data_IF_203618104110
#
_entry.id   IF_203618104110
#
_cell.length_a   1.000
_cell.length_b   1.000
_cell.length_c   1.000
_cell.angle_alpha   90.00
_cell.angle_beta   90.00
_cell.angle_gamma   90.00
#
_symmetry.space_group_name_H-M   'P 1'
#
loop_
_entity.id
_entity.type
_entity.pdbx_description
1 polymer ?
#
# COMPACT_ATOMS: atom_id res chain seq x y z
N UNK A 1 50.42 -5.49 49.58
CA UNK A 1 48.85 -5.17 49.24
C UNK A 1 49.02 -4.77 47.98
N UNK A 2 48.25 -5.81 46.72
CA UNK A 2 48.41 -5.84 45.34
C UNK A 2 46.95 -4.92 45.05
N UNK A 3 47.09 -3.94 44.47
CA UNK A 3 45.59 -3.33 43.63
C UNK A 3 45.09 -3.94 42.43
N UNK A 4 44.33 -4.83 42.38
CA UNK A 4 43.52 -4.82 41.01
C UNK A 4 42.82 -3.73 40.74
N UNK A 5 43.52 -3.50 39.10
CA UNK A 5 42.19 -2.48 38.60
C UNK A 5 41.47 -3.06 37.67
N UNK A 6 40.50 -2.88 37.68
CA UNK A 6 39.29 -3.34 37.21
C UNK A 6 38.73 -2.36 35.81
N UNK A 7 39.19 -2.52 34.61
CA UNK A 7 38.74 -1.62 33.73
C UNK A 7 37.47 -2.45 33.15
N UNK A 8 36.65 -1.70 33.28
CA UNK A 8 35.39 -1.59 32.97
C UNK A 8 35.40 -0.99 31.52
N UNK A 9 35.37 -2.08 30.69
CA UNK A 9 35.09 -1.98 29.11
C UNK A 9 33.41 -1.45 28.88
N UNK A 10 33.21 -0.23 28.57
CA UNK A 10 31.55 -0.07 28.31
C UNK A 10 31.42 -0.64 26.97
N UNK A 11 31.14 -1.60 26.65
CA UNK A 11 30.44 -1.73 25.13
C UNK A 11 29.56 -1.26 24.95
N UNK A 12 30.09 0.04 24.15
CA UNK A 12 29.60 0.78 23.18
C UNK A 12 28.48 -0.06 22.48
N UNK A 13 27.63 -0.54 22.38
CA UNK A 13 26.31 -1.49 21.47
C UNK A 13 26.08 -0.27 20.19
N UNK A 14 26.83 -0.13 19.49
CA UNK A 14 26.31 0.09 18.27
C UNK A 14 25.33 -0.14 18.06
N UNK A 15 24.45 -0.45 18.08
CA UNK A 15 23.27 -0.65 16.95
C UNK A 15 23.41 0.17 15.32
N UNK A 16 23.29 -0.45 14.20
CA UNK A 16 23.28 -0.56 13.13
C UNK A 16 22.05 0.34 12.88
N UNK A 17 21.62 1.29 12.87
CA UNK A 17 20.56 2.08 11.89
C UNK A 17 20.46 1.59 10.43
N UNK A 18 19.81 0.12 10.32
CA UNK A 18 19.39 0.12 9.12
C UNK A 18 18.67 -0.34 8.62
N UNK A 19 17.63 0.38 8.28
CA UNK A 19 16.24 0.50 8.01
C UNK A 19 16.01 0.79 6.25
N UNK A 20 15.42 -0.55 5.87
CA UNK A 20 15.55 0.01 4.28
C UNK A 20 14.71 -0.87 3.26
N UNK A 21 13.10 -0.85 3.56
CA UNK A 21 12.51 -1.52 2.45
C UNK A 21 10.89 -0.95 2.47
N UNK A 22 10.03 -0.67 1.60
CA UNK A 22 9.23 0.05 1.27
C UNK A 22 8.07 -0.25 1.52
N UNK A 23 7.35 -0.07 2.18
CA UNK A 23 6.38 -0.47 3.17
C UNK A 23 5.78 0.92 4.04
N UNK A 24 4.70 1.36 4.07
CA UNK A 24 3.85 1.90 4.22
C UNK A 24 3.04 1.63 5.53
N UNK A 25 3.01 2.38 6.41
CA UNK A 25 2.62 1.74 7.98
C UNK A 25 1.92 2.97 8.94
N UNK A 26 0.65 2.91 9.27
CA UNK A 26 0.39 4.11 10.39
C UNK A 26 -0.64 3.28 11.44
N UNK A 27 -0.58 3.82 12.93
CA UNK A 27 -1.57 3.44 13.41
C UNK A 27 -2.44 4.79 13.66
N UNK A 28 -3.90 4.16 14.20
CA UNK A 28 -4.42 5.35 14.78
C UNK A 28 -6.16 5.07 15.60
N UNK A 29 -6.01 5.70 16.45
CA UNK A 29 -7.33 5.17 17.45
C UNK A 29 -6.85 5.33 19.20
N UNK A 30 -7.47 5.16 20.42
CA UNK A 30 -7.28 4.97 21.62
C UNK A 30 -6.36 4.96 21.98
N UNK A 31 -5.23 5.73 22.77
CA UNK A 31 -3.91 5.24 23.41
C UNK A 31 -4.33 4.76 24.96
N UNK A 32 -5.13 3.57 25.24
CA UNK A 32 -5.06 2.74 26.16
C UNK A 32 -3.67 1.66 25.86
N UNK A 33 -3.17 1.41 27.52
CA UNK A 33 -1.64 0.85 27.58
C UNK A 33 -1.81 -0.41 27.00
N UNK A 34 -1.43 -0.61 25.80
CA UNK A 34 -1.23 -2.02 24.83
C UNK A 34 -1.92 -1.19 23.58
N UNK A 35 -1.71 -2.06 22.45
CA UNK A 35 -2.42 -1.80 21.51
C UNK A 35 -3.87 -2.17 21.36
N UNK A 36 -4.64 -2.42 22.45
CA UNK A 36 -6.17 -2.12 22.38
C UNK A 36 -6.62 -1.00 22.33
N UNK A 37 -7.46 -0.70 20.94
CA UNK A 37 -8.12 0.39 20.39
C UNK A 37 -7.24 1.31 19.31
N UNK A 38 -5.97 0.73 18.75
CA UNK A 38 -5.26 1.26 17.68
C UNK A 38 -5.16 -0.03 16.31
N UNK A 39 -5.73 0.52 15.46
CA UNK A 39 -5.74 -0.21 13.96
C UNK A 39 -4.39 0.51 13.30
N UNK A 40 -3.62 -0.61 13.27
CA UNK A 40 -2.70 -0.45 12.13
C UNK A 40 -2.86 -1.04 10.62
N UNK A 41 -2.44 0.27 9.81
CA UNK A 41 -2.65 0.30 8.31
C UNK A 41 -1.54 -0.07 7.39
N UNK A 42 -1.53 -0.61 6.40
CA UNK A 42 -0.51 -0.41 5.47
C UNK A 42 -0.91 -0.50 4.33
N UNK A 43 -0.18 -0.23 3.15
CA UNK A 43 -0.38 -0.44 1.91
C UNK A 43 0.72 -0.37 0.90
N UNK A 44 0.47 -1.68 0.50
CA UNK A 44 1.42 -1.73 -0.77
C UNK A 44 1.59 -2.15 -1.99
N UNK A 45 2.14 -1.85 -3.18
CA UNK A 45 2.17 -2.25 -4.57
C UNK A 45 2.88 -3.34 -4.80
N UNK A 46 2.21 -4.31 -4.94
CA UNK A 46 2.62 -5.39 -5.19
C UNK A 46 3.79 -5.70 -6.72
N UNK A 47 3.51 -4.83 -7.49
CA UNK A 47 4.37 -4.79 -8.48
C UNK A 47 3.66 -6.09 -9.44
N UNK A 48 2.87 -6.33 -9.54
CA UNK A 48 2.08 -7.33 -10.75
C UNK A 48 1.88 -8.46 -10.14
N UNK A 49 0.83 -8.55 -9.45
CA UNK A 49 1.02 -9.99 -8.88
C UNK A 49 -0.33 -10.84 -9.92
N UNK A 50 0.01 -11.07 -11.00
CA UNK A 50 -0.76 -12.03 -12.01
C UNK A 50 -1.15 -13.79 -11.68
N UNK A 51 -2.19 -14.16 -12.23
CA UNK A 51 -2.42 -15.18 -12.29
C UNK A 51 -1.00 -16.03 -13.44
N UNK A 52 -0.60 -17.33 -12.89
CA UNK A 52 0.35 -18.08 -13.57
C UNK A 52 -0.73 -18.95 -14.34
N UNK A 53 -2.21 -19.24 -14.64
CA UNK A 53 -2.55 -19.96 -15.53
C UNK A 53 -3.08 -19.05 -16.93
N UNK A 54 -3.22 -19.11 -17.78
CA UNK A 54 -4.16 -18.66 -18.72
C UNK A 54 -5.18 -18.91 -18.94
N UNK A 55 -6.15 -18.37 -18.17
CA UNK A 55 -7.53 -18.27 -18.00
C UNK A 55 -8.27 -17.12 -18.27
N UNK A 56 -7.99 -16.65 -19.81
CA UNK A 56 -8.10 -15.77 -21.38
C UNK A 56 -9.40 -14.91 -20.62
N UNK A 57 -10.60 -15.10 -19.15
CA UNK A 57 -11.76 -14.25 -19.46
C UNK A 57 -11.43 -12.80 -19.43
N UNK A 58 -10.28 -12.04 -19.20
CA UNK A 58 -10.14 -10.88 -19.54
C UNK A 58 -9.22 -10.29 -20.40
N UNK A 59 -8.61 -10.97 -21.07
CA UNK A 59 -7.45 -10.90 -22.33
C UNK A 59 -7.03 -9.62 -22.58
N UNK A 60 -6.36 -9.41 -21.44
CA UNK A 60 -5.46 -7.92 -21.23
C UNK A 60 -3.98 -8.25 -21.94
N UNK A 61 -3.58 -6.96 -22.76
CA UNK A 61 -1.95 -7.30 -23.31
C UNK A 61 -0.96 -7.57 -21.77
N UNK A 62 -1.25 -7.60 -20.62
CA UNK A 62 -0.45 -8.07 -19.82
C UNK A 62 -0.73 -9.08 -19.08
N UNK A 63 -1.51 -9.49 -19.51
CA UNK A 63 -2.14 -11.08 -19.11
C UNK A 63 -0.93 -12.39 -20.27
N UNK A 64 -1.34 -11.66 -21.52
CA UNK A 64 -0.43 -12.37 -22.09
C UNK A 64 1.20 -12.13 -22.24
N UNK A 65 1.68 -11.12 -21.24
CA UNK A 65 2.76 -11.61 -21.28
C UNK A 65 3.40 -12.37 -19.63
N UNK A 66 2.40 -12.44 -18.72
CA UNK A 66 2.43 -12.99 -17.40
C UNK A 66 2.31 -14.20 -17.62
N UNK A 67 2.54 -15.16 -18.37
CA UNK A 67 1.86 -16.59 -18.90
C UNK A 67 3.43 -17.17 -18.81
N UNK A 68 3.62 -18.56 -18.44
CA UNK A 68 4.63 -19.35 -18.37
C UNK A 68 5.59 -19.42 -19.96
N UNK A 69 4.75 -19.17 -21.10
CA UNK A 69 4.72 -19.09 -22.45
C UNK A 69 5.30 -17.43 -22.59
N UNK A 70 4.52 -16.48 -22.00
CA UNK A 70 4.83 -15.22 -22.11
C UNK A 70 6.03 -14.59 -21.53
N UNK A 71 6.47 -13.51 -22.31
CA UNK A 71 7.93 -12.96 -22.14
C UNK A 71 8.16 -12.66 -20.37
N UNK A 72 7.83 -12.53 -19.83
CA UNK A 72 7.94 -12.56 -18.48
C UNK A 72 8.13 -14.36 -18.09
N UNK A 73 7.63 -14.90 -18.89
CA UNK A 73 7.99 -16.33 -18.18
C UNK A 73 7.25 -16.92 -16.88
N UNK A 74 6.26 -16.14 -16.40
CA UNK A 74 5.62 -16.19 -15.43
C UNK A 74 4.77 -17.62 -14.88
N UNK A 75 5.48 -18.45 -14.02
CA UNK A 75 5.36 -19.63 -14.18
C UNK A 75 4.61 -19.97 -12.73
N UNK A 76 4.21 -21.20 -11.89
CA UNK A 76 3.53 -21.36 -10.59
C UNK A 76 4.58 -21.03 -9.95
N UNK A 77 6.04 -21.37 -10.12
CA UNK A 77 6.76 -21.28 -9.20
C UNK A 77 7.62 -20.07 -8.61
N UNK A 78 7.38 -18.95 -9.53
CA UNK A 78 7.42 -17.65 -9.69
C UNK A 78 6.31 -16.95 -8.73
N UNK A 79 5.40 -17.51 -8.90
CA UNK A 79 4.02 -16.84 -8.56
C UNK A 79 4.05 -16.97 -6.94
N UNK A 80 4.30 -18.68 -6.49
CA UNK A 80 4.80 -19.21 -5.68
C UNK A 80 5.84 -18.02 -4.52
N UNK A 81 6.97 -18.33 -5.33
CA UNK A 81 8.28 -17.82 -4.57
C UNK A 81 7.85 -16.18 -4.19
N UNK A 82 6.98 -15.86 -4.95
CA UNK A 82 6.58 -14.12 -5.22
C UNK A 82 5.66 -14.12 -3.80
N UNK A 83 4.84 -14.50 -3.46
CA UNK A 83 3.46 -15.15 -2.41
C UNK A 83 4.09 -15.34 -1.39
N UNK A 84 5.42 -16.22 -1.24
CA UNK A 84 5.98 -16.66 0.08
C UNK A 84 6.71 -15.42 0.11
N UNK A 85 7.39 -14.41 -0.49
CA UNK A 85 8.28 -13.16 0.00
C UNK A 85 6.89 -12.06 0.49
N UNK A 86 5.78 -12.24 -0.37
CA UNK A 86 4.85 -11.10 0.58
C UNK A 86 4.33 -11.61 1.98
N UNK A 87 4.13 -12.63 2.04
CA UNK A 87 4.02 -13.43 3.51
C UNK A 87 4.96 -13.41 4.82
N UNK A 88 6.29 -13.40 4.17
CA UNK A 88 7.12 -13.50 5.06
C UNK A 88 7.61 -11.89 5.26
N UNK A 89 7.10 -10.77 4.70
CA UNK A 89 7.66 -9.36 5.05
C UNK A 89 6.43 -9.22 5.38
N UNK A 90 5.09 -9.68 5.71
CA UNK A 90 3.64 -9.44 6.53
C UNK A 90 4.63 -9.79 8.06
N UNK A 91 4.70 -11.40 7.94
CA UNK A 91 5.55 -11.59 9.61
C UNK A 91 6.45 -10.69 10.05
N UNK A 92 7.62 -10.04 9.11
CA UNK A 92 8.56 -9.27 9.34
C UNK A 92 7.80 -7.98 10.26
N UNK A 93 6.85 -7.58 9.44
CA UNK A 93 5.83 -6.57 9.81
C UNK A 93 5.93 -6.49 11.33
N UNK A 94 5.18 -7.51 11.02
CA UNK A 94 4.14 -7.91 12.52
C UNK A 94 5.62 -7.99 13.96
N UNK A 95 6.32 -8.80 13.78
CA UNK A 95 7.59 -8.88 14.49
C UNK A 95 7.88 -7.65 15.01
N UNK A 96 8.19 -6.68 13.72
CA UNK A 96 8.81 -5.27 13.94
C UNK A 96 7.19 -4.68 15.11
N UNK A 97 6.77 -4.38 14.26
CA UNK A 97 5.35 -3.82 15.31
C UNK A 97 4.58 -4.32 16.33
N UNK A 98 4.97 -6.01 16.36
CA UNK A 98 4.71 -6.09 17.79
C UNK A 98 2.95 -6.88 17.11
N UNK A 99 2.44 -6.53 16.11
CA UNK A 99 1.29 -6.65 15.79
C UNK A 99 1.13 -6.99 14.26
N UNK A 100 0.59 -8.09 13.13
CA UNK A 100 -0.09 -8.15 12.12
C UNK A 100 -0.69 -6.39 11.61
N UNK A 101 -0.74 -5.93 10.50
CA UNK A 101 -1.36 -4.90 10.10
C UNK A 101 -2.87 -5.33 10.25
N UNK A 102 -3.86 -4.44 10.73
CA UNK A 102 -5.54 -4.97 10.78
C UNK A 102 -6.08 -4.51 9.21
N UNK A 103 -5.44 -3.81 8.71
CA UNK A 103 -5.59 -3.45 7.04
C UNK A 103 -4.27 -3.46 6.37
N UNK A 104 -4.69 -3.75 5.11
CA UNK A 104 -3.52 -4.10 3.79
C UNK A 104 -4.18 -3.33 2.46
N UNK A 105 -3.93 -2.31 2.24
CA UNK A 105 -4.30 -1.88 0.68
C UNK A 105 -3.28 -2.94 0.34
N UNK A 106 -3.91 -3.00 -1.26
CA UNK A 106 -3.18 -3.76 -2.27
C UNK A 106 -3.16 -3.14 -3.42
N UNK A 107 -2.04 -2.62 -4.18
CA UNK A 107 -2.17 -2.13 -5.83
C UNK A 107 -1.38 -3.45 -6.30
N UNK A 108 -1.87 -3.94 -7.75
CA UNK A 108 -1.07 -4.79 -8.94
C UNK A 108 -1.63 -5.65 -8.43
N UNK A 109 -2.83 -6.22 -8.31
CA UNK A 109 -3.57 -7.42 -8.46
C UNK A 109 -4.11 -8.34 -9.71
N UNK A 110 -4.09 -8.95 -10.24
CA UNK A 110 -5.17 -9.50 -11.08
C UNK A 110 -6.22 -9.76 -10.90
N UNK A 111 -6.66 -10.65 -10.09
CA UNK A 111 -7.72 -11.31 -9.37
C UNK A 111 -7.97 -11.52 -8.25
N UNK A 112 -9.14 -12.15 -7.46
CA UNK A 112 -9.39 -12.73 -6.55
C UNK A 112 -8.68 -14.18 -6.40
N UNK A 113 -8.31 -14.77 -7.45
CA UNK A 113 -7.90 -15.98 -6.98
C UNK A 113 -5.94 -15.84 -6.53
N UNK A 114 -6.10 -14.70 -7.37
CA UNK A 114 -4.49 -15.06 -6.68
C UNK A 114 -4.19 -14.60 -5.00
N UNK A 115 -5.18 -13.74 -4.98
CA UNK A 115 -5.18 -13.20 -3.59
C UNK A 115 -5.62 -14.38 -2.76
N UNK A 116 -6.48 -15.20 -3.01
CA UNK A 116 -6.70 -16.20 -2.13
C UNK A 116 -5.49 -17.28 -2.05
N UNK A 117 -4.88 -17.60 -3.40
CA UNK A 117 -3.33 -18.14 -3.16
C UNK A 117 -2.89 -17.49 -2.11
N UNK A 118 -2.54 -16.82 -2.10
CA UNK A 118 -1.68 -15.60 -1.34
C UNK A 118 -1.82 -16.23 0.33
N UNK A 119 -3.53 -16.19 0.57
CA UNK A 119 -3.74 -16.20 2.19
C UNK A 119 -3.96 -17.88 2.04
N UNK A 120 -4.20 -18.57 0.94
CA UNK A 120 -4.42 -20.35 1.56
C UNK A 120 -2.55 -21.19 1.52
N UNK A 121 -1.97 -20.81 0.26
CA UNK A 121 -0.56 -21.23 0.21
C UNK A 121 0.54 -20.67 0.69
N UNK A 122 0.65 -19.73 1.61
CA UNK A 122 1.03 -19.26 2.56
C UNK A 122 0.76 -19.44 3.86
N UNK A 123 2.06 -19.06 4.77
CA UNK A 123 1.45 -19.18 6.19
C UNK A 123 1.05 -18.16 6.23
N UNK A 124 0.34 -17.22 6.08
CA UNK A 124 -0.85 -16.22 5.67
C UNK A 124 -2.20 -17.17 6.39
N UNK A 125 -2.26 -18.64 6.06
CA UNK A 125 -3.52 -19.91 6.11
C UNK A 125 -3.60 -19.20 7.63
N UNK A 126 -2.88 -19.14 8.97
CA UNK A 126 -2.53 -19.11 9.93
C UNK A 126 -3.14 -17.82 10.75
N UNK A 127 -3.72 -16.91 9.66
CA UNK A 127 -4.01 -15.15 10.22
C UNK A 127 -5.62 -15.53 10.13
N UNK A 128 -6.52 -14.53 10.45
CA UNK A 128 -7.93 -14.62 9.72
C UNK A 128 -8.14 -13.41 9.17
N UNK A 129 -7.04 -12.99 7.98
CA UNK A 129 -7.27 -12.10 6.80
C UNK A 129 -8.33 -12.48 5.89
N UNK A 130 -8.93 -11.80 5.69
CA UNK A 130 -10.35 -11.73 4.65
C UNK A 130 -9.80 -10.85 3.50
N UNK A 131 -10.59 -10.95 2.21
CA UNK A 131 -10.37 -10.51 0.72
C UNK A 131 -11.32 -9.47 0.55
N UNK A 132 -11.19 -8.14 -0.14
CA UNK A 132 -12.08 -7.27 -0.46
C UNK A 132 -11.49 -7.45 -1.69
N UNK A 133 -12.05 -7.64 -2.90
CA UNK A 133 -11.62 -7.09 -4.04
C UNK A 133 -12.76 -6.96 -5.19
N UNK A 134 -12.52 -6.12 -6.32
CA UNK A 134 -13.57 -6.36 -7.62
C UNK A 134 -12.64 -6.40 -8.74
N UNK A 135 -12.91 -6.56 -10.13
CA UNK A 135 -12.22 -6.24 -11.19
C UNK A 135 -12.34 -4.92 -11.61
N UNK A 136 -11.78 -4.27 -11.86
CA UNK A 136 -11.86 -2.93 -12.55
C UNK A 136 -11.50 -3.16 -14.45
N UNK A 137 -12.09 -2.06 -14.73
CA UNK A 137 -11.90 -2.03 -16.29
C UNK A 137 -10.54 -1.92 -16.80
N UNK A 138 -9.26 -2.27 -15.83
CA UNK A 138 -8.02 -1.24 -16.71
C UNK A 138 -7.80 -2.04 -17.50
N UNK A 139 -6.74 -1.99 -18.97
CA UNK A 139 -7.00 -2.54 -19.80
C UNK A 139 -5.37 -3.28 -19.61
N UNK A 140 -4.61 -3.25 -18.60
CA UNK A 140 -3.56 -3.77 -18.21
C UNK A 140 -4.46 -4.87 -17.39
N UNK A 141 -5.04 -5.54 -16.56
CA UNK A 141 -5.93 -6.10 -15.94
C UNK A 141 -5.31 -6.21 -14.74
N UNK A 142 -4.99 -5.13 -14.05
CA UNK A 142 -4.37 -4.54 -12.61
C UNK A 142 -5.53 -4.21 -11.79
N UNK A 143 -6.11 -4.39 -10.58
CA UNK A 143 -6.63 -4.33 -9.37
C UNK A 143 -6.13 -3.70 -8.57
N UNK A 144 -7.01 -3.00 -7.35
CA UNK A 144 -6.28 -2.42 -6.38
C UNK A 144 -7.46 -3.64 -5.32
N UNK A 145 -7.21 -4.07 -4.02
CA UNK A 145 -7.44 -4.80 -3.17
C UNK A 145 -7.58 -4.52 -1.74
N UNK A 146 -8.16 -5.03 -0.75
CA UNK A 146 -8.16 -4.84 0.76
C UNK A 146 -8.03 -6.10 1.79
N UNK A 147 -7.12 -6.37 2.03
CA UNK A 147 -6.76 -7.48 3.25
C UNK A 147 -7.44 -6.51 4.54
N UNK A 148 -8.30 -7.51 5.21
CA UNK A 148 -8.65 -7.39 6.58
C UNK A 148 -8.29 -8.19 7.67
N UNK A 149 -8.26 -8.11 8.71
CA UNK A 149 -8.56 -8.78 10.13
C UNK A 149 -9.50 -8.91 10.56
N UNK A 150 -10.54 -10.39 10.38
CA UNK A 150 -12.04 -10.19 10.36
C UNK A 150 -11.84 -10.21 12.49
N UNK A 151 -10.88 -10.54 13.23
CA UNK A 151 -10.68 -10.37 15.09
C UNK A 151 -10.45 -9.25 15.29
N UNK A 152 -10.41 -8.11 14.17
CA UNK A 152 -10.05 -7.04 14.70
C UNK A 152 -11.92 -5.74 13.84
N UNK A 153 -11.91 -6.19 13.03
CA UNK A 153 -12.71 -5.51 11.92
C UNK A 153 -14.03 -5.90 11.04
N UNK A 154 -15.60 -5.29 11.55
CA UNK A 154 -16.23 -6.20 11.13
C UNK A 154 -16.76 -5.17 9.60
N UNK A 155 -16.85 -5.81 8.13
CA UNK A 155 -17.35 -5.71 7.18
C UNK A 155 -18.71 -4.91 7.44
N UNK A 156 -18.93 -4.08 6.91
CA UNK A 156 -20.17 -3.61 6.74
C UNK A 156 -20.60 -2.99 5.54
N UNK A 157 -19.40 -2.52 4.35
CA UNK A 157 -20.07 -2.20 2.98
C UNK A 157 -18.37 -2.52 2.08
N UNK A 158 -18.89 -2.86 1.27
CA UNK A 158 -17.43 -2.90 -0.09
C UNK A 158 -18.08 -2.47 -1.39
N UNK A 159 -17.52 -1.94 -2.28
CA UNK A 159 -18.05 -1.12 -3.32
C UNK A 159 -16.79 -0.17 -4.26
N UNK A 160 -17.05 -0.58 -5.82
CA UNK A 160 -15.99 -0.25 -6.23
C UNK A 160 -16.24 1.26 -6.95
N UNK A 161 -15.46 1.90 -6.88
CA UNK A 161 -15.93 3.37 -7.12
C UNK A 161 -15.45 3.99 -8.75
N UNK A 162 -16.21 4.11 -10.16
CA UNK A 162 -15.75 3.86 -11.47
C UNK A 162 -15.25 5.26 -11.17
N UNK A 163 -13.83 5.18 -11.92
CA UNK A 163 -13.45 6.49 -12.04
C UNK A 163 -13.57 7.13 -13.82
N UNK A 164 -14.31 8.34 -13.74
CA UNK A 164 -14.87 8.82 -14.75
C UNK A 164 -15.65 8.26 -15.24
N UNK A 165 -16.69 7.86 -14.75
CA UNK A 165 -18.20 6.70 -14.66
C UNK A 165 -18.64 7.65 -15.68
N UNK A 166 -18.52 9.25 -16.42
CA UNK A 166 -19.14 9.96 -16.62
C UNK A 166 -18.58 10.39 -18.27
N UNK A 167 -17.51 10.20 -18.50
CA UNK A 167 -16.93 10.88 -19.22
C UNK A 167 -17.28 9.78 -21.02
N UNK A 168 -17.47 9.64 -21.78
CA UNK A 168 -17.34 9.78 -23.11
C UNK A 168 -16.46 10.14 -24.04
N UNK A 169 -15.76 8.77 -24.67
CA UNK A 169 -15.44 6.94 -23.90
C UNK A 169 -15.06 7.48 -22.84
N UNK A 170 -15.96 6.50 -22.04
CA UNK A 170 -15.49 6.13 -20.31
C UNK A 170 -13.76 5.60 -20.43
N UNK A 171 -13.64 6.40 -19.27
CA UNK A 171 -12.12 6.09 -18.54
C UNK A 171 -11.86 4.39 -18.31
N UNK A 172 -11.09 3.89 -19.05
CA UNK A 172 -10.75 2.68 -18.66
C UNK A 172 -9.48 2.36 -17.74
N UNK A 173 -9.79 2.51 -16.49
CA UNK A 173 -8.62 2.64 -15.65
C UNK A 173 -8.56 1.97 -14.16
N UNK A 174 -8.23 1.96 -12.90
CA UNK A 174 -8.33 0.87 -11.85
C UNK A 174 -9.61 1.87 -11.00
N UNK A 175 -10.69 1.13 -10.80
CA UNK A 175 -11.09 1.79 -9.53
C UNK A 175 -11.16 2.24 -8.67
N UNK A 176 -11.32 3.16 -7.39
CA UNK A 176 -11.20 3.09 -5.98
C UNK A 176 -11.95 2.18 -5.23
N UNK A 177 -11.41 1.25 -4.82
CA UNK A 177 -12.35 0.60 -3.39
C UNK A 177 -12.06 1.45 -1.87
N UNK A 178 -13.87 1.34 -2.27
CA UNK A 178 -14.35 1.85 -1.11
C UNK A 178 -14.67 0.66 0.04
N UNK A 179 -14.39 0.46 1.05
CA UNK A 179 -14.79 -0.18 2.43
C UNK A 179 -15.09 0.61 3.39
N UNK A 180 -15.97 -0.30 3.97
CA UNK A 180 -16.83 0.21 5.36
C UNK A 180 -16.71 -0.59 6.49
N UNK A 181 -15.70 -0.32 7.75
CA UNK A 181 -15.80 -1.51 8.64
C UNK A 181 -16.32 -0.76 9.41
N UNK A 182 -16.89 -1.60 11.18
CA UNK A 182 -16.77 -1.56 12.23
C UNK A 182 -15.44 -1.66 13.00
N UNK A 183 -15.19 -1.42 14.19
CA UNK A 183 -13.94 -1.84 14.47
C UNK A 183 -14.39 -1.84 16.01
N UNK A 184 -13.71 -2.76 16.62
CA UNK A 184 -14.45 -3.71 17.82
C UNK A 184 -14.75 -2.41 19.07
N UNK A 185 -13.95 -0.98 18.97
CA UNK A 185 -14.71 0.03 20.11
C UNK A 185 -16.15 0.44 19.79
N UNK A 186 -17.00 -0.35 18.41
CA UNK A 186 -17.91 0.26 17.42
C UNK A 186 -17.93 1.56 16.81
N UNK A 187 -16.64 2.28 16.63
CA UNK A 187 -16.35 3.30 15.82
C UNK A 187 -16.63 2.90 14.29
N UNK A 188 -17.23 3.24 13.51
CA UNK A 188 -17.21 3.06 12.10
C UNK A 188 -15.64 3.83 11.19
N UNK A 189 -14.74 2.97 10.60
CA UNK A 189 -13.88 3.56 9.60
C UNK A 189 -14.16 3.40 8.10
N UNK A 190 -13.71 4.18 7.40
CA UNK A 190 -13.61 3.80 5.38
C UNK A 190 -12.13 3.92 5.31
N UNK A 191 -12.06 2.96 4.22
CA UNK A 191 -10.92 2.61 3.82
C UNK A 191 -11.11 2.84 1.90
N UNK A 192 -10.25 3.94 1.79
CA UNK A 192 -10.26 3.94 0.26
C UNK A 192 -8.94 3.60 -0.49
N UNK A 193 -8.50 2.42 -1.12
CA UNK A 193 -7.18 2.19 -1.66
C UNK A 193 -7.53 2.51 -3.63
N UNK A 194 -6.39 3.03 -3.45
CA UNK A 194 -6.28 3.66 -4.93
C UNK A 194 -4.84 3.46 -5.55
N UNK A 195 -5.05 3.86 -7.33
CA UNK A 195 -3.81 3.12 -7.54
C UNK A 195 -4.22 4.28 -8.84
N UNK A 196 -3.64 5.11 -8.62
CA UNK A 196 -4.02 6.26 -10.25
C UNK A 196 -3.18 5.65 -11.10
N UNK A 197 -3.35 6.45 -12.55
CA UNK A 197 -2.82 6.37 -14.03
C UNK A 197 -1.56 7.17 -13.45
N UNK A 198 -0.65 6.12 -14.13
CA UNK A 198 0.69 6.20 -13.94
C UNK A 198 1.51 7.46 -14.66
N UNK A 199 2.44 7.93 -14.87
CA UNK A 199 2.82 9.14 -15.43
C UNK A 199 3.39 8.84 -16.76
N UNK A 200 3.41 8.22 -17.38
CA UNK A 200 3.82 7.36 -18.60
C UNK A 200 2.66 7.46 -19.70
N UNK A 201 2.48 8.31 -20.95
CA UNK A 201 1.73 8.52 -21.88
C UNK A 201 0.97 9.77 -22.20
N UNK A 202 1.72 10.81 -21.53
CA UNK A 202 1.33 12.07 -22.08
C UNK A 202 0.53 12.82 -21.60
N UNK A 203 -1.01 12.39 -21.55
CA UNK A 203 -1.97 12.69 -21.33
C UNK A 203 -2.83 12.04 -19.94
N UNK A 204 -1.46 12.10 -19.03
CA UNK A 204 -2.40 11.54 -17.83
C UNK A 204 -2.82 11.95 -16.38
N UNK A 205 -2.15 13.78 -16.32
CA UNK A 205 -2.62 14.38 -15.46
C UNK A 205 -4.20 14.50 -15.44
N UNK A 206 -4.72 14.54 -16.36
CA UNK A 206 -6.18 14.92 -16.35
C UNK A 206 -7.18 13.30 -15.83
N UNK A 207 -6.08 12.43 -16.20
CA UNK A 207 -7.17 11.33 -15.72
C UNK A 207 -6.29 11.32 -14.25
N UNK A 208 -5.26 11.48 -14.04
CA UNK A 208 -4.82 11.37 -12.58
C UNK A 208 -6.01 12.27 -11.30
N UNK A 209 -5.99 13.57 -12.23
CA UNK A 209 -7.17 14.82 -11.77
C UNK A 209 -8.44 14.46 -11.51
N UNK A 210 -8.97 13.39 -12.75
CA UNK A 210 -10.11 12.98 -12.33
C UNK A 210 -10.30 11.60 -11.54
N UNK A 211 -9.60 11.02 -11.10
CA UNK A 211 -9.23 10.21 -9.88
C UNK A 211 -9.51 10.64 -8.67
N UNK A 212 -8.52 11.85 -8.30
CA UNK A 212 -8.82 12.71 -7.30
C UNK A 212 -9.87 13.36 -6.66
N UNK A 213 -10.54 13.90 -7.85
CA UNK A 213 -12.07 13.99 -7.84
C UNK A 213 -13.17 13.00 -7.58
N UNK A 214 -12.53 12.07 -8.04
CA UNK A 214 -13.69 10.92 -7.78
C UNK A 214 -13.61 10.67 -6.06
N UNK A 215 -12.19 10.70 -5.72
CA UNK A 215 -11.77 10.64 -4.48
C UNK A 215 -12.45 11.85 -3.41
N UNK A 216 -11.82 12.99 -3.59
CA UNK A 216 -12.86 13.71 -3.13
C UNK A 216 -14.21 13.60 -2.80
N UNK A 217 -15.01 13.33 -3.88
CA UNK A 217 -16.63 12.94 -4.08
C UNK A 217 -16.92 12.10 -3.16
N UNK A 218 -16.14 10.83 -3.02
CA UNK A 218 -16.74 9.84 -2.20
C UNK A 218 -16.15 9.99 -0.46
N UNK A 219 -14.97 10.80 -0.28
CA UNK A 219 -14.61 11.10 1.39
C UNK A 219 -15.70 12.64 1.87
N UNK A 220 -16.19 12.90 0.70
CA UNK A 220 -17.45 14.54 0.92
C UNK A 220 -18.41 14.06 1.32
N UNK A 221 -18.44 12.67 0.35
CA UNK A 221 -20.19 11.71 0.48
C UNK A 221 -20.32 10.89 2.39
N UNK A 222 -18.88 10.56 2.66
CA UNK A 222 -18.73 9.69 3.50
C UNK A 222 -18.91 10.81 4.74
N UNK A 223 -18.61 11.70 4.73
CA UNK A 223 -18.49 12.79 6.09
C UNK A 223 -19.96 13.42 6.02
N UNK A 224 -20.23 13.85 5.21
CA UNK A 224 -21.90 14.07 4.72
C UNK A 224 -22.83 13.20 5.47
N UNK A 225 -22.63 11.79 5.31
CA UNK A 225 -23.32 11.20 6.22
C UNK A 225 -23.09 10.82 7.35
N UNK A 226 -21.88 11.70 8.17
CA UNK A 226 -21.70 11.27 9.40
C UNK A 226 -20.32 10.64 9.65
N UNK A 227 -19.82 9.75 8.86
CA UNK A 227 -18.59 9.27 9.05
C UNK A 227 -17.17 10.00 9.03
N UNK A 228 -16.26 9.51 10.47
CA UNK A 228 -15.62 10.59 10.58
C UNK A 228 -14.10 10.15 10.30
N UNK A 229 -14.12 8.89 10.65
CA UNK A 229 -12.52 7.90 10.22
C UNK A 229 -12.76 7.68 8.91
N UNK A 230 -11.46 8.37 7.98
CA UNK A 230 -11.31 8.06 6.76
C UNK A 230 -10.41 8.22 6.76
N UNK A 231 -9.51 6.75 5.68
CA UNK A 231 -8.40 6.75 5.02
C UNK A 231 -8.73 6.39 3.86
N UNK A 232 -7.68 7.44 3.15
CA UNK A 232 -7.41 7.42 1.65
C UNK A 232 -6.01 6.49 1.52
N UNK A 233 -5.88 5.43 0.74
CA UNK A 233 -4.39 4.86 0.59
C UNK A 233 -4.19 4.66 -0.45
N UNK A 234 -2.88 4.65 -1.13
CA UNK A 234 -2.30 4.36 -2.56
C UNK A 234 -1.42 4.27 -3.27
N UNK A 235 -0.96 4.20 -4.78
CA UNK A 235 -0.02 4.19 -4.96
C UNK A 235 -0.84 5.44 -6.33
N UNK A 236 -0.53 6.65 -6.39
CA UNK A 236 -1.26 8.00 -6.47
C UNK A 236 -0.15 8.59 -7.93
N UNK A 237 1.08 7.66 -7.96
CA UNK A 237 1.44 8.06 -8.92
C UNK A 237 2.14 9.69 -9.18
N UNK A 238 2.29 10.27 -8.36
CA UNK A 238 2.76 11.44 -8.07
C UNK A 238 3.63 12.07 -6.40
N UNK A 239 4.32 13.25 -6.74
CA UNK A 239 4.73 13.38 -5.28
C UNK A 239 3.72 14.29 -4.55
N UNK A 240 4.06 14.24 -3.49
CA UNK A 240 2.97 15.63 -2.55
C UNK A 240 3.42 16.75 -3.16
N UNK A 241 3.96 17.10 -3.11
CA UNK A 241 4.46 18.37 -3.85
C UNK A 241 3.85 19.07 -5.04
N UNK A 242 2.95 18.21 -5.62
CA UNK A 242 2.23 18.05 -7.09
C UNK A 242 1.07 18.83 -6.28
N UNK A 243 0.32 20.37 -6.78
CA UNK A 243 -0.76 21.31 -6.40
C UNK A 243 -2.00 20.31 -6.29
N UNK A 244 -1.95 19.32 -7.75
CA UNK A 244 -3.32 18.82 -7.84
C UNK A 244 -3.77 18.24 -6.23
N UNK A 245 -3.02 17.69 -5.46
CA UNK A 245 -3.48 17.33 -3.98
C UNK A 245 -4.49 18.17 -3.04
N UNK A 246 -4.42 19.59 -3.81
CA UNK A 246 -5.16 20.74 -2.85
C UNK A 246 -6.43 20.43 -2.90
N UNK A 247 -6.63 19.29 -4.12
CA UNK A 247 -8.62 18.84 -4.30
C UNK A 247 -8.80 18.01 -2.84
N UNK A 248 -7.62 17.21 -2.19
CA UNK A 248 -8.01 16.60 -1.07
C UNK A 248 -7.74 17.52 0.22
N UNK A 249 -6.48 18.39 -0.13
CA UNK A 249 -5.91 18.82 1.24
C UNK A 249 -6.43 20.25 1.78
N UNK A 250 -7.02 20.88 0.63
CA UNK A 250 -7.38 22.43 0.45
C UNK A 250 -8.95 22.40 0.78
N UNK A 251 -9.74 21.48 0.51
CA UNK A 251 -10.81 21.50 -0.13
C UNK A 251 -11.72 21.61 1.37
N UNK A 252 -13.08 22.34 1.06
CA UNK A 252 -14.01 22.56 2.57
C UNK A 252 -14.96 21.96 1.87
N UNK A 253 -15.75 21.60 2.97
CA UNK A 253 -15.47 21.64 4.41
C UNK A 253 -14.53 20.72 4.98
N UNK A 254 -14.52 19.81 4.24
CA UNK A 254 -13.40 18.56 4.81
C UNK A 254 -12.57 18.09 4.39
N UNK A 255 -11.59 18.98 4.72
CA UNK A 255 -10.05 18.88 4.42
C UNK A 255 -9.74 17.30 4.86
N UNK A 256 -8.54 16.92 3.97
CA UNK A 256 -7.83 15.56 4.52
C UNK A 256 -6.40 15.78 4.57
N UNK A 257 -5.45 15.49 5.51
CA UNK A 257 -4.55 15.65 6.26
C UNK A 257 -3.29 14.41 5.01
N UNK A 258 -2.25 14.78 4.22
CA UNK A 258 -1.46 14.14 3.90
C UNK A 258 -0.27 13.71 4.99
N UNK A 259 -0.41 12.60 4.73
CA UNK A 259 0.51 11.94 6.16
C UNK A 259 2.13 11.77 5.42
N UNK A 260 1.87 11.71 4.29
CA UNK A 260 3.45 11.26 3.34
C UNK A 260 4.18 13.13 3.03
N UNK A 261 3.69 13.81 3.64
CA UNK A 261 4.33 15.48 3.53
C UNK A 261 6.12 15.41 4.44
N UNK A 262 5.43 14.84 5.47
CA UNK A 262 6.64 15.27 6.57
C UNK A 262 7.24 14.07 6.11
N UNK A 263 6.94 12.83 5.47
CA UNK A 263 8.05 12.15 5.25
C UNK A 263 8.90 12.36 3.73
N UNK A 264 8.61 12.57 3.31
CA UNK A 264 8.96 13.57 1.57
C UNK A 264 10.22 14.19 1.95
N UNK A 265 9.79 14.97 3.23
CA UNK A 265 10.54 15.95 3.30
C UNK A 265 12.14 15.61 3.76
N UNK A 266 11.59 14.75 4.75
CA UNK A 266 13.07 13.77 5.14
C UNK A 266 14.01 13.17 4.17
N UNK A 267 13.68 13.44 2.96
CA UNK A 267 14.28 12.93 1.49
C UNK A 267 13.65 11.27 1.44
N UNK A 268 12.70 10.52 2.28
CA UNK A 268 12.09 9.40 2.12
C UNK A 268 11.06 9.23 0.89
N UNK A 269 11.25 8.05 0.39
CA UNK A 269 10.21 7.72 -0.87
C UNK A 269 10.10 5.98 -1.04
N UNK A 270 8.93 6.08 -2.04
CA UNK A 270 8.79 4.69 -1.75
C UNK A 270 9.13 3.89 -3.31
N UNK A 271 9.58 4.48 -4.37
CA UNK A 271 10.07 4.29 -5.59
C UNK A 271 11.35 5.16 -5.42
N UNK A 272 12.64 4.44 -6.09
CA UNK A 272 14.20 4.90 -6.58
C UNK A 272 13.92 5.33 -7.91
N UNK A 273 13.88 6.86 -8.15
CA UNK A 273 14.16 7.10 -9.83
C UNK A 273 15.12 8.01 -10.08
N UNK A 274 16.23 7.36 -10.83
CA UNK A 274 17.29 8.31 -11.08
C UNK A 274 18.54 8.21 -10.03
N UNK A 275 18.78 7.58 -9.19
CA UNK A 275 19.51 7.80 -7.77
C UNK A 275 18.23 8.78 -6.31
N UNK A 276 17.35 9.01 -6.83
CA UNK A 276 16.45 9.68 -6.08
C UNK A 276 15.09 8.87 -5.54
N UNK A 277 15.04 9.16 -4.41
CA UNK A 277 13.58 8.55 -3.63
C UNK A 277 12.77 9.30 -3.82
N UNK A 278 11.53 8.90 -4.52
CA UNK A 278 10.48 9.89 -4.94
C UNK A 278 8.95 9.13 -3.88
N UNK A 279 8.70 9.45 -3.27
CA UNK A 279 7.10 9.32 -2.65
C UNK A 279 6.09 9.30 -3.18
N UNK A 280 5.51 8.15 -3.88
CA UNK A 280 4.42 8.18 -4.54
C UNK A 280 3.17 7.26 -3.97
N UNK A 281 3.54 6.40 -3.16
CA UNK A 281 2.72 5.63 -2.36
C UNK A 281 1.98 6.79 -0.96
N UNK A 282 0.97 6.78 -1.04
CA UNK A 282 0.24 8.18 0.40
C UNK A 282 -0.60 7.77 1.17
N UNK A 283 -0.61 8.31 2.50
CA UNK A 283 -2.33 8.17 3.12
C UNK A 283 -2.90 10.04 2.96
N UNK A 284 -4.04 9.32 2.68
CA UNK A 284 -5.14 10.88 3.65
C UNK A 284 -5.82 10.29 4.91
N UNK A 285 -5.89 11.16 5.32
CA UNK A 285 -6.58 10.94 6.64
C UNK A 285 -7.40 12.24 7.03
N UNK A 286 -8.85 11.67 7.37
CA UNK A 286 -9.93 12.54 7.87
C UNK A 286 -9.11 13.44 8.90
N UNK A 287 -10.12 14.94 9.25
CA UNK A 287 -9.36 15.88 10.76
C UNK A 287 -9.24 14.52 11.82
N UNK A 288 -10.81 13.83 11.72
CA UNK A 288 -11.10 13.08 12.87
C UNK A 288 -9.92 12.12 13.78
N UNK A 289 -9.35 11.66 12.38
CA UNK A 289 -7.94 10.80 12.91
C UNK A 289 -6.71 11.65 13.22
N UNK A 290 -6.45 12.99 12.25
CA UNK A 290 -5.58 13.66 12.50
C UNK A 290 -5.71 14.48 13.55
N UNK A 291 -6.62 14.28 14.65
CA UNK A 291 -7.18 15.24 15.57
C UNK A 291 -6.33 14.57 17.17
N UNK A 292 -6.51 15.91 18.02
CA UNK A 292 -6.12 16.01 19.39
C UNK A 292 -4.92 16.03 19.74
N UNK A 293 -3.59 16.45 18.96
CA UNK A 293 -2.11 17.24 19.15
C UNK A 293 -1.59 15.64 18.50
N UNK A 294 -2.09 14.72 18.04
CA UNK A 294 -1.42 13.24 17.15
C UNK A 294 -1.82 13.20 16.28
N UNK A 295 -0.90 14.02 15.12
CA UNK A 295 -1.20 13.14 13.36
C UNK A 295 -0.66 12.23 13.54
N UNK A 296 -1.14 10.74 13.24
CA UNK A 296 -0.56 9.31 12.74
C UNK A 296 0.78 10.04 12.05
N UNK A 297 1.62 9.01 12.62
CA UNK A 297 3.20 8.72 11.88
C UNK A 297 2.97 7.96 10.63
N UNK A 298 2.94 7.98 9.10
CA UNK A 298 3.24 7.61 8.39
C UNK A 298 5.05 6.68 8.51
N UNK A 299 4.90 5.83 8.22
CA UNK A 299 6.41 5.58 8.16
C UNK A 299 6.89 4.25 6.94
N UNK A 300 7.81 4.75 5.82
CA UNK A 300 8.05 3.57 4.94
C UNK A 300 9.22 2.74 5.70
N UNK A 301 8.38 1.49 5.51
CA UNK A 301 9.28 -0.01 6.34
C UNK A 301 10.19 -0.54 4.76
N UNK A 302 11.50 -0.65 5.31
CA UNK A 302 12.39 -0.75 4.28
C UNK A 302 12.36 -2.73 4.92
N UNK A 303 12.36 -3.53 4.12
CA UNK A 303 12.90 -5.15 4.36
C UNK A 303 13.88 -5.37 3.90
N UNK A 304 14.77 -5.75 4.47
CA UNK A 304 16.25 -5.85 4.62
C UNK A 304 16.37 -6.95 3.11
N UNK A 305 15.58 -7.82 2.74
CA UNK A 305 15.59 -8.73 2.33
C UNK A 305 14.89 -8.67 0.41
N UNK A 306 13.72 -7.70 0.70
CA UNK A 306 13.39 -6.77 -0.71
C UNK A 306 14.22 -5.57 -1.05
N UNK A 307 15.21 -5.80 -0.71
CA UNK A 307 16.78 -4.42 -1.12
C UNK A 307 17.33 -4.78 -2.06
N UNK A 308 18.02 -4.21 -3.04
CA UNK A 308 19.50 -4.26 -3.60
C UNK A 308 20.10 -3.28 -3.66
N UNK A 309 21.77 -3.43 -3.92
CA UNK A 309 22.69 -2.47 -4.43
C UNK A 309 22.11 -1.81 -5.80
N UNK A 310 21.70 -0.51 -5.56
CA UNK A 310 21.65 0.04 -6.89
C UNK A 310 23.28 0.33 -7.51
N UNK A 311 23.15 -0.62 -8.49
CA UNK A 311 24.62 -0.81 -9.46
C UNK A 311 24.58 0.75 -10.22
N UNK A 312 23.78 1.34 -10.51
CA UNK A 312 23.93 3.12 -11.03
C UNK A 312 24.47 4.05 -10.73
N UNK A 313 23.46 4.05 -9.17
CA UNK A 313 23.74 5.21 -8.25
C UNK A 313 24.41 4.62 -7.00
N UNK A 314 24.71 5.50 -6.16
CA UNK A 314 25.44 4.93 -4.77
C UNK A 314 23.70 4.64 -3.87
N UNK A 315 24.17 3.46 -3.06
CA UNK A 315 22.94 3.54 -1.87
C UNK A 315 22.05 1.92 -3.17
N UNK A 316 21.08 1.94 -2.15
CA UNK A 316 20.35 0.45 -2.51
C UNK A 316 18.87 1.49 -2.83
N UNK A 317 18.37 0.46 -3.81
CA UNK A 317 16.65 0.41 -4.09
C UNK A 317 15.96 -1.16 -4.16
N UNK A 318 14.75 -1.25 -4.31
CA UNK A 318 13.68 -1.80 -3.67
C UNK A 318 14.09 -2.76 -5.26
N UNK A 319 14.06 -4.11 -4.65
CA UNK A 319 14.62 -5.47 -5.45
C UNK A 319 13.07 -5.39 -6.02
N UNK A 320 13.27 -5.09 -7.87
CA UNK A 320 11.74 -5.45 -8.46
C UNK A 320 11.93 -7.03 -8.59
N UNK A 321 10.62 -7.00 -9.09
CA UNK A 321 10.56 -8.55 -9.80
C UNK A 321 10.88 -9.03 -11.21
N UNK A 322 11.35 -7.80 -11.49
CA UNK A 322 11.47 -7.97 -13.14
C UNK A 322 12.68 -6.86 -13.49
N UNK A 323 13.40 -7.48 -13.86
CA UNK A 323 14.62 -5.98 -14.65
C UNK A 323 14.28 -6.46 -16.30
N UNK A 324 13.32 -5.37 -17.24
CA UNK A 324 13.28 -6.13 -18.63
C UNK A 324 12.49 -6.93 -18.46
N UNK A 325 12.93 -7.96 -19.14
CA UNK A 325 12.22 -9.64 -19.16
C UNK A 325 13.02 -10.49 -18.31
N UNK A 326 13.93 -10.12 -17.55
CA UNK A 326 14.43 -11.14 -16.62
C UNK A 326 13.85 -11.05 -15.30
N UNK A 327 13.17 -11.91 -14.80
CA UNK A 327 13.07 -12.36 -13.60
C UNK A 327 14.30 -12.43 -12.68
N UNK A 328 14.16 -11.06 -11.46
CA UNK A 328 15.21 -11.17 -10.31
C UNK A 328 14.29 -11.13 -9.00
N UNK A 329 13.29 -11.73 -8.48
CA UNK A 329 12.36 -12.40 -7.57
C UNK A 329 12.38 -11.28 -6.52
N UNK A 330 11.98 -9.85 -6.59
CA UNK A 330 11.69 -9.27 -5.49
C UNK A 330 9.71 -9.36 -5.85
#
# INVERSE_FOLDING_TARGET
MKRTLIILSALLLFRPAYDVSVFHSFSFGSRVAGREGQTLVMFWNLENLFDWRRDSLNGSESEAEFTSFGKKHWTKRRFTAKCNAIAKSIFWIKDREGALPDVIGIAEVENRFVLKRLLEDTPLYKTDYEIVHFDSPDPRGIDVALLYRLSRLELLQAVPLRVGGGADPPLRTRDILLTKFRRQDGDSVAFLVNHHPSKYGGKTNDRRKMALLRLRNATDSLQNAGLRNIVAMGDFNDTPENPAFGILTDGKPYPLTNLAVPVAERGEGTIRYSGKWEMIDMFFVSENIAVNGHIPEMRVLRIPFLMTRDNAHSGEKPLRTYSGPRYIGG
#
